data_IF_342267133138
#
_entry.id   IF_342267133138
#
_cell.length_a   1.000
_cell.length_b   1.000
_cell.length_c   1.000
_cell.angle_alpha   90.00
_cell.angle_beta   90.00
_cell.angle_gamma   90.00
#
_symmetry.space_group_name_H-M   'P 1'
#
loop_
_entity.id
_entity.type
_entity.pdbx_description
1 polymer ?
#
# COMPACT_ATOMS: atom_id res chain seq x y z
N UNK A 1 3.38 21.91 24.79
CA UNK A 1 3.42 20.88 23.91
C UNK A 1 4.92 21.00 24.62
N UNK A 2 5.81 21.84 24.13
CA UNK A 2 7.52 21.40 24.50
C UNK A 2 7.90 20.50 25.34
N UNK A 3 6.50 20.09 26.97
CA UNK A 3 7.18 19.94 28.17
C UNK A 3 6.94 18.21 27.88
N UNK A 4 5.79 17.76 27.69
CA UNK A 4 5.46 16.59 27.12
C UNK A 4 6.46 15.39 26.40
N UNK A 5 6.78 16.35 25.15
CA UNK A 5 7.97 16.36 23.91
C UNK A 5 9.09 15.74 24.71
N UNK A 6 10.03 16.75 25.34
CA UNK A 6 11.16 16.51 26.16
C UNK A 6 11.14 15.35 26.94
N UNK A 7 9.90 14.83 27.80
CA UNK A 7 9.99 14.33 28.76
C UNK A 7 9.30 13.01 28.02
N UNK A 8 8.86 12.59 26.89
CA UNK A 8 8.76 11.52 25.91
C UNK A 8 9.93 11.22 25.51
N UNK A 9 10.72 12.25 25.09
CA UNK A 9 11.84 11.65 24.11
C UNK A 9 13.02 10.99 25.24
N UNK A 10 13.09 11.78 26.68
CA UNK A 10 14.06 11.43 27.59
C UNK A 10 13.92 9.98 28.17
N UNK A 11 12.23 9.74 28.37
CA UNK A 11 11.55 7.98 28.54
C UNK A 11 12.14 7.35 27.40
N UNK A 12 12.04 7.58 26.26
CA UNK A 12 12.03 6.45 24.90
C UNK A 12 13.66 6.57 24.77
N UNK A 13 14.84 7.36 25.71
CA UNK A 13 16.06 7.19 25.74
C UNK A 13 16.28 6.34 26.70
N UNK A 14 15.46 6.27 27.67
CA UNK A 14 15.76 5.37 29.28
C UNK A 14 15.51 3.84 28.47
N UNK A 15 15.09 3.89 27.79
CA UNK A 15 14.04 2.54 27.13
C UNK A 15 12.03 2.41 27.84
N UNK A 16 12.37 3.04 28.14
CA UNK A 16 10.78 3.32 29.19
C UNK A 16 9.80 3.46 28.07
N UNK A 17 9.40 2.66 26.92
CA UNK A 17 8.39 2.69 25.58
C UNK A 17 6.72 3.23 26.34
N UNK A 18 6.69 2.68 27.22
CA UNK A 18 5.21 2.52 27.41
C UNK A 18 4.94 4.27 28.07
N UNK A 19 6.01 4.36 28.88
CA UNK A 19 5.93 5.95 29.63
C UNK A 19 6.29 6.96 28.52
N UNK A 20 6.74 6.86 27.76
CA UNK A 20 7.45 7.54 26.49
C UNK A 20 6.22 7.99 25.44
N UNK A 21 5.54 6.46 25.19
CA UNK A 21 4.12 6.48 24.43
C UNK A 21 3.05 7.01 25.15
N UNK A 22 2.29 7.77 26.50
CA UNK A 22 2.07 8.21 27.23
C UNK A 22 1.89 9.72 26.94
N UNK A 23 3.33 10.08 27.05
CA UNK A 23 3.69 11.82 26.60
C UNK A 23 3.64 11.81 25.62
N UNK A 24 4.20 11.17 24.51
CA UNK A 24 3.85 11.22 23.34
C UNK A 24 2.49 11.63 22.59
N UNK A 25 1.68 10.72 23.79
CA UNK A 25 0.09 10.65 22.97
C UNK A 25 -0.04 12.42 23.82
N UNK A 26 -0.20 12.22 24.88
CA UNK A 26 -0.20 13.81 25.31
C UNK A 26 0.00 14.82 24.39
N UNK A 27 1.40 14.70 24.28
CA UNK A 27 1.80 16.05 23.18
C UNK A 27 1.07 16.02 22.20
N UNK A 28 0.47 15.13 21.28
CA UNK A 28 -0.48 15.12 20.12
C UNK A 28 -1.98 15.05 20.39
N UNK A 29 -2.48 15.20 21.50
CA UNK A 29 -3.71 15.57 21.99
C UNK A 29 -3.45 16.93 22.20
N UNK A 30 -2.37 18.05 22.69
CA UNK A 30 -2.30 19.18 22.26
C UNK A 30 -2.13 19.80 21.28
N UNK A 31 -1.14 18.92 20.18
CA UNK A 31 -1.08 19.23 19.12
C UNK A 31 -2.18 19.65 18.36
N UNK A 32 -3.47 18.59 18.36
CA UNK A 32 -4.55 18.29 17.95
C UNK A 32 -5.28 19.77 18.29
N UNK A 33 -4.96 20.32 19.58
CA UNK A 33 -6.32 21.21 19.90
C UNK A 33 -5.21 22.53 19.37
N UNK A 34 -4.77 22.47 18.05
CA UNK A 34 -4.13 24.12 17.48
C UNK A 34 -2.79 24.40 18.38
N UNK A 35 -2.40 23.67 19.70
CA UNK A 35 -0.52 24.14 20.15
C UNK A 35 0.25 23.66 19.46
N UNK A 36 1.31 24.70 18.79
CA UNK A 36 2.44 24.40 18.61
C UNK A 36 3.73 24.88 19.46
N UNK A 37 5.51 24.44 19.17
CA UNK A 37 6.36 24.23 19.74
C UNK A 37 6.58 25.86 19.61
N UNK A 38 5.73 26.87 18.86
CA UNK A 38 5.86 28.28 18.77
C UNK A 38 4.64 29.09 18.93
N UNK A 39 4.66 30.22 19.16
CA UNK A 39 3.28 31.07 19.46
C UNK A 39 1.93 29.88 18.85
N UNK A 40 1.26 29.60 19.00
CA UNK A 40 0.09 29.26 18.86
C UNK A 40 -1.03 30.27 17.35
N UNK A 41 -0.81 31.13 17.52
CA UNK A 41 -0.94 32.44 16.53
C UNK A 41 -0.29 32.79 15.60
N UNK A 42 1.02 32.18 15.38
CA UNK A 42 2.30 32.19 14.28
C UNK A 42 2.53 30.75 14.05
N UNK A 43 1.87 29.70 14.44
CA UNK A 43 2.58 28.51 13.40
C UNK A 43 1.59 27.48 12.17
N UNK A 44 2.35 27.99 11.00
CA UNK A 44 1.62 27.82 9.84
C UNK A 44 0.66 25.92 10.20
N UNK A 45 -0.56 25.90 9.32
CA UNK A 45 -1.19 24.49 9.27
C UNK A 45 0.17 23.29 9.12
N UNK A 46 1.38 23.87 8.40
CA UNK A 46 2.24 22.83 8.00
C UNK A 46 3.04 22.49 8.86
N UNK A 47 3.16 23.27 9.74
CA UNK A 47 3.95 23.18 10.62
C UNK A 47 3.22 22.21 11.85
N UNK A 48 2.19 22.67 11.82
CA UNK A 48 1.55 21.56 12.97
C UNK A 48 1.25 20.24 12.12
N UNK A 49 1.08 20.45 10.67
CA UNK A 49 1.15 18.35 10.30
C UNK A 49 2.49 17.88 10.32
N UNK A 50 3.47 18.76 10.18
CA UNK A 50 4.74 17.83 10.67
C UNK A 50 4.74 17.59 12.03
N UNK A 51 4.96 18.69 12.55
CA UNK A 51 5.11 18.26 13.89
C UNK A 51 3.87 16.91 14.76
N UNK A 52 2.32 17.19 14.02
CA UNK A 52 1.98 15.25 14.21
C UNK A 52 2.55 14.66 13.77
N UNK A 53 2.70 14.37 12.58
CA UNK A 53 3.62 13.73 12.15
C UNK A 53 4.76 13.39 12.66
N UNK A 54 5.67 14.29 13.30
CA UNK A 54 6.77 13.45 13.82
C UNK A 54 6.38 12.89 15.19
N UNK A 55 5.81 13.13 15.93
CA UNK A 55 4.66 12.94 17.14
C UNK A 55 4.25 11.38 17.04
N UNK A 56 3.32 11.20 15.93
CA UNK A 56 2.76 10.53 15.30
C UNK A 56 4.04 8.90 15.07
N UNK A 57 5.51 9.60 14.46
CA UNK A 57 6.23 8.71 14.39
C UNK A 57 6.99 7.59 15.27
N UNK A 58 6.98 8.73 16.47
CA UNK A 58 7.99 8.47 17.55
C UNK A 58 6.40 6.89 18.66
N UNK A 59 5.43 7.79 17.93
CA UNK A 59 4.75 6.44 18.97
C UNK A 59 4.45 5.31 17.91
N UNK A 60 4.88 5.23 16.73
CA UNK A 60 5.37 3.88 15.94
C UNK A 60 6.12 3.37 16.55
N UNK A 61 7.32 4.16 16.86
CA UNK A 61 8.63 3.52 17.34
C UNK A 61 8.30 2.53 18.78
N UNK A 62 7.82 3.36 19.72
CA UNK A 62 7.34 2.66 20.93
C UNK A 62 6.48 1.79 20.81
N UNK A 63 5.44 1.27 20.04
CA UNK A 63 4.36 0.57 19.81
C UNK A 63 4.73 -0.74 19.06
N UNK A 64 5.53 -0.71 18.26
CA UNK A 64 6.33 -1.74 18.09
C UNK A 64 7.36 -2.31 18.96
N UNK A 65 8.34 -1.26 20.00
CA UNK A 65 8.98 -2.30 21.14
C UNK A 65 8.31 -2.69 22.19
N UNK A 66 7.07 -2.19 22.09
CA UNK A 66 5.57 -2.93 22.84
C UNK A 66 5.30 -4.06 22.46
N UNK A 67 5.45 -4.61 21.44
CA UNK A 67 5.09 -5.69 20.71
C UNK A 67 3.17 -5.54 19.86
N UNK A 68 3.15 -4.23 20.40
CA UNK A 68 1.71 -3.76 19.59
C UNK A 68 1.63 -3.19 18.15
N UNK A 69 2.32 -4.02 17.06
CA UNK A 69 2.38 -3.52 15.72
C UNK A 69 0.80 -3.63 15.23
N UNK A 70 -0.43 -3.40 15.34
CA UNK A 70 -1.43 -3.04 15.17
C UNK A 70 -2.20 -1.77 15.85
N UNK A 71 -1.72 -1.50 17.07
CA UNK A 71 -1.55 -0.04 17.58
C UNK A 71 -0.70 1.33 16.39
N UNK A 72 0.81 0.44 16.39
CA UNK A 72 1.93 1.15 15.68
C UNK A 72 1.33 1.79 14.25
N UNK A 73 0.93 0.47 13.44
CA UNK A 73 0.00 0.23 11.79
C UNK A 73 -0.81 2.10 12.08
N UNK A 74 -1.70 1.90 12.83
CA UNK A 74 -2.73 3.67 13.31
C UNK A 74 -2.12 4.57 13.06
N UNK A 75 -1.20 4.68 13.70
CA UNK A 75 0.54 5.77 13.66
C UNK A 75 0.73 6.29 13.11
N UNK A 76 1.68 4.61 12.02
CA UNK A 76 1.84 5.10 10.47
C UNK A 76 1.01 5.72 9.81
N UNK A 77 0.23 5.38 9.64
CA UNK A 77 -0.88 5.72 8.76
C UNK A 77 -0.95 7.40 8.71
N UNK A 78 -1.29 7.62 10.10
CA UNK A 78 -1.52 8.93 10.16
C UNK A 78 -0.50 9.96 10.23
N UNK A 79 0.89 9.54 10.40
CA UNK A 79 2.56 9.86 10.45
C UNK A 79 2.31 10.19 8.89
N UNK A 80 1.99 9.33 7.97
CA UNK A 80 2.07 9.61 6.41
C UNK A 80 1.38 10.64 6.17
N UNK A 81 -0.38 10.85 6.13
CA UNK A 81 -0.67 11.70 5.88
C UNK A 81 -0.67 13.07 6.39
N UNK A 82 0.06 13.16 6.81
CA UNK A 82 0.64 14.41 7.92
C UNK A 82 1.59 15.27 7.27
N UNK A 83 2.67 13.58 6.38
CA UNK A 83 3.66 14.40 6.17
C UNK A 83 4.15 12.99 5.21
N UNK A 84 3.79 13.05 3.80
CA UNK A 84 3.33 11.83 2.76
C UNK A 84 4.68 11.89 2.29
N UNK A 85 5.60 13.18 2.05
CA UNK A 85 7.31 12.87 1.43
C UNK A 85 8.31 12.52 2.52
N UNK A 86 8.08 12.19 3.64
CA UNK A 86 9.33 11.97 4.69
C UNK A 86 9.05 10.72 4.34
N UNK A 87 10.01 10.00 3.87
CA UNK A 87 10.55 8.54 3.63
C UNK A 87 11.07 7.37 4.58
N UNK A 88 11.11 8.45 6.18
CA UNK A 88 11.40 7.45 7.13
C UNK A 88 9.88 7.29 7.67
N UNK A 89 8.96 7.69 7.63
CA UNK A 89 7.58 7.38 7.89
C UNK A 89 7.10 6.34 7.25
N UNK A 90 7.61 5.97 5.63
CA UNK A 90 7.23 4.91 4.97
C UNK A 90 7.96 3.59 5.62
N UNK A 91 9.31 3.82 5.95
CA UNK A 91 9.88 2.64 6.07
C UNK A 91 9.00 2.19 7.85
N UNK A 92 9.01 2.78 8.09
CA UNK A 92 8.10 2.86 9.91
C UNK A 92 6.67 1.90 9.57
N UNK A 93 6.29 2.26 8.51
CA UNK A 93 5.21 1.64 8.09
C UNK A 93 5.77 0.13 6.97
N UNK A 94 6.65 0.31 7.04
CA UNK A 94 7.14 -1.19 6.74
C UNK A 94 7.33 -2.13 7.77
N UNK A 95 8.18 -1.62 8.79
CA UNK A 95 8.15 -2.62 9.80
C UNK A 95 6.87 -3.06 10.98
N UNK A 96 6.33 -2.32 10.79
CA UNK A 96 4.59 -2.34 10.96
C UNK A 96 4.08 -3.71 10.36
N UNK A 97 3.73 -3.39 8.91
CA UNK A 97 3.73 -4.18 7.94
C UNK A 97 4.24 -5.79 8.25
N UNK A 98 5.93 -5.61 7.92
CA UNK A 98 6.17 -7.03 8.72
C UNK A 98 6.19 -7.97 9.72
N UNK A 99 5.93 -6.73 11.07
CA UNK A 99 5.77 -7.51 12.39
C UNK A 99 4.28 -8.18 12.35
N UNK A 100 3.25 -7.76 11.27
CA UNK A 100 2.52 -8.01 11.18
C UNK A 100 1.57 -9.34 10.31
N UNK A 101 2.72 -10.03 9.86
CA UNK A 101 2.93 -10.82 8.86
C UNK A 101 2.24 -10.60 7.47
N UNK A 102 2.60 -9.08 6.82
CA UNK A 102 1.87 -8.42 5.63
C UNK A 102 3.26 -8.22 5.16
N UNK A 103 4.10 -9.04 4.05
CA UNK A 103 5.01 -8.53 3.68
C UNK A 103 5.22 -8.32 2.21
N UNK A 104 3.91 -8.13 1.28
CA UNK A 104 3.81 -7.45 0.41
C UNK A 104 3.51 -6.10 0.78
N UNK A 105 2.72 -5.59 1.74
CA UNK A 105 2.63 -4.43 1.71
C UNK A 105 3.46 -3.55 2.62
N UNK A 106 4.39 -4.84 3.52
CA UNK A 106 5.74 -4.04 4.02
C UNK A 106 6.85 -3.53 2.80
N UNK A 107 6.78 -4.56 1.86
CA UNK A 107 7.55 -4.56 0.56
C UNK A 107 7.64 -3.11 -0.23
N UNK A 108 5.95 -2.97 -0.43
CA UNK A 108 5.74 -1.57 -1.06
C UNK A 108 5.68 -0.46 -0.21
N UNK A 109 5.75 -0.63 1.25
CA UNK A 109 6.51 0.92 1.80
C UNK A 109 7.80 1.06 2.27
N UNK A 110 8.03 0.49 1.76
CA UNK A 110 9.79 0.10 1.69
C UNK A 110 10.46 0.82 0.24
N UNK A 111 9.39 0.22 -1.12
CA UNK A 111 10.03 0.85 -1.91
C UNK A 111 9.63 2.65 -2.23
N UNK A 112 8.06 2.59 -1.74
CA UNK A 112 7.77 4.13 -1.23
C UNK A 112 8.98 4.89 -1.06
N UNK A 113 9.45 4.23 0.27
CA UNK A 113 10.68 5.24 1.14
C UNK A 113 11.79 5.55 -0.17
N UNK A 114 11.85 4.03 -0.75
CA UNK A 114 13.38 4.05 -1.49
C UNK A 114 13.25 5.45 -2.73
N UNK A 115 11.89 5.32 -3.63
CA UNK A 115 11.50 6.71 -4.46
C UNK A 115 11.32 8.00 -3.85
N UNK A 116 10.92 7.86 -2.19
CA UNK A 116 11.20 9.34 -1.99
C UNK A 116 12.11 10.07 -1.35
N UNK A 117 13.56 8.86 -0.65
CA UNK A 117 14.84 9.23 -0.86
C UNK A 117 15.57 9.68 -1.74
N UNK A 118 15.43 9.26 -3.36
CA UNK A 118 16.25 9.66 -3.97
C UNK A 118 15.32 10.60 -4.92
N UNK A 119 14.36 10.93 -4.97
CA UNK A 119 13.39 12.08 -5.45
C UNK A 119 13.60 13.43 -4.65
N UNK A 120 14.10 13.24 -3.39
CA UNK A 120 14.15 14.32 -2.10
C UNK A 120 15.88 14.93 -2.57
N UNK A 121 16.60 14.12 -3.71
CA UNK A 121 18.06 14.34 -3.83
C UNK A 121 18.94 13.78 -2.60
N UNK A 122 18.62 12.76 -2.15
CA UNK A 122 19.39 11.64 -1.35
C UNK A 122 20.32 11.63 -1.86
N UNK A 123 21.65 11.71 -1.69
CA UNK A 123 22.98 11.28 -2.46
C UNK A 123 24.00 10.08 -1.46
N UNK A 124 23.44 9.70 -0.37
CA UNK A 124 23.74 8.50 0.09
C UNK A 124 23.18 6.96 -0.63
N UNK A 125 24.23 6.84 -1.30
CA UNK A 125 24.43 5.73 -2.51
C UNK A 125 23.96 4.77 -1.10
N UNK A 126 24.99 4.65 -0.22
CA UNK A 126 24.59 2.91 0.67
C UNK A 126 22.85 3.07 1.44
N UNK A 127 22.52 4.41 1.49
CA UNK A 127 20.99 4.68 2.08
C UNK A 127 20.12 3.97 1.19
N UNK A 128 19.88 4.41 -0.13
CA UNK A 128 19.46 3.75 -1.30
C UNK A 128 19.61 2.04 -1.10
N UNK A 129 20.70 1.96 -1.52
CA UNK A 129 20.98 0.44 -1.85
C UNK A 129 20.65 -0.65 -0.12
N UNK A 130 20.77 0.05 0.81
CA UNK A 130 20.42 -0.59 2.29
C UNK A 130 18.41 -0.79 1.85
N UNK A 131 18.28 0.52 1.96
CA UNK A 131 16.49 0.19 1.04
C UNK A 131 15.90 -0.92 0.26
N UNK A 132 16.71 -1.13 -0.69
CA UNK A 132 16.79 -1.46 -2.00
C UNK A 132 17.06 -2.88 -1.77
N UNK A 133 18.26 -3.66 -1.17
CA UNK A 133 17.90 -4.79 0.06
C UNK A 133 16.97 -5.00 0.71
N UNK A 134 16.52 -4.34 1.51
CA UNK A 134 15.24 -4.42 2.33
C UNK A 134 13.84 -4.56 1.89
N UNK A 135 13.89 -4.02 0.74
CA UNK A 135 12.64 -4.04 0.53
C UNK A 135 12.44 -5.39 -0.83
N UNK A 136 13.41 -5.91 -1.29
CA UNK A 136 13.96 -7.12 -1.74
C UNK A 136 13.92 -8.50 -0.81
N UNK A 137 14.55 -8.30 0.36
CA UNK A 137 14.02 -9.29 1.00
C UNK A 137 12.63 -9.59 1.69
N UNK A 138 11.72 -8.42 1.34
CA UNK A 138 10.15 -8.20 2.01
C UNK A 138 9.92 -9.14 0.82
N UNK A 139 10.18 -8.70 -0.67
CA UNK A 139 9.55 -9.56 -1.82
C UNK A 139 9.60 -11.23 -1.79
N UNK A 140 11.15 -11.82 -1.54
CA UNK A 140 11.36 -12.33 -1.11
C UNK A 140 10.72 -13.83 -0.01
N UNK A 141 10.13 -12.76 1.46
CA UNK A 141 9.25 -13.34 2.65
C UNK A 141 8.07 -13.03 1.93
N UNK A 142 7.35 -12.69 1.11
CA UNK A 142 6.31 -12.45 0.70
C UNK A 142 6.18 -13.78 -0.56
N UNK A 143 7.14 -13.79 -1.55
CA UNK A 143 6.89 -15.45 -2.29
C UNK A 143 6.93 -16.46 -1.67
N UNK A 144 8.27 -16.52 -0.35
CA UNK A 144 8.67 -18.28 0.65
C UNK A 144 7.26 -18.54 1.02
N UNK A 145 6.03 -17.62 1.82
CA UNK A 145 5.07 -18.13 2.36
C UNK A 145 3.51 -18.31 1.24
N UNK A 146 4.01 -18.20 0.15
CA UNK A 146 3.38 -18.45 -0.52
C UNK A 146 3.15 -19.98 -1.75
N UNK A 147 1.66 -20.35 -1.78
CA UNK A 147 1.67 -21.76 -2.16
C UNK A 147 0.46 -21.33 -3.38
N UNK A 148 0.00 -20.69 -3.23
CA UNK A 148 -1.54 -20.74 -4.52
C UNK A 148 -0.85 -20.09 -5.63
N UNK A 149 -0.05 -19.16 -5.58
CA UNK A 149 0.80 -18.36 -6.92
C UNK A 149 2.37 -18.49 -7.28
N UNK A 150 2.99 -18.64 -8.46
CA UNK A 150 4.36 -18.65 -8.66
C UNK A 150 4.55 -17.20 -9.72
N UNK A 151 5.70 -16.66 -9.41
CA UNK A 151 6.38 -15.45 -10.16
C UNK A 151 7.63 -15.55 -11.49
N UNK A 152 7.11 -15.19 -12.09
CA UNK A 152 8.64 -14.60 -13.04
C UNK A 152 8.82 -13.25 -13.70
N UNK A 153 9.59 -12.66 -13.28
CA UNK A 153 10.03 -10.96 -13.80
C UNK A 153 10.73 -11.65 -14.64
N UNK A 154 9.87 -10.67 -15.96
CA UNK A 154 10.82 -10.88 -17.43
C UNK A 154 11.01 -9.28 -17.89
N UNK A 155 12.28 -9.51 -18.38
CA UNK A 155 12.84 -7.65 -18.19
C UNK A 155 12.26 -7.30 -19.43
N UNK A 156 11.77 -6.11 -20.07
CA UNK A 156 11.18 -5.87 -20.93
C UNK A 156 11.68 -4.58 -21.42
N UNK A 157 11.65 -4.02 -22.96
CA UNK A 157 11.57 -3.08 -23.79
C UNK A 157 10.77 -2.78 -24.31
N UNK A 158 10.25 -1.21 -24.48
CA UNK A 158 8.64 -0.91 -25.02
C UNK A 158 8.46 -1.36 -26.15
N UNK A 159 8.82 -2.42 -27.33
CA UNK A 159 8.96 -2.42 -28.16
C UNK A 159 8.52 -4.02 -27.97
N UNK A 160 7.49 -4.37 -29.12
CA UNK A 160 7.01 -5.43 -29.45
C UNK A 160 6.54 -6.93 -27.76
N UNK A 161 5.38 -6.30 -27.35
CA UNK A 161 4.94 -6.46 -25.88
C UNK A 161 4.25 -7.84 -26.00
N UNK A 162 4.06 -7.95 -26.89
CA UNK A 162 2.99 -9.38 -27.63
C UNK A 162 3.91 -10.79 -27.36
N UNK A 163 4.82 -10.66 -27.98
CA UNK A 163 5.89 -11.74 -28.26
C UNK A 163 6.87 -11.96 -27.23
N UNK A 164 7.35 -10.61 -26.86
CA UNK A 164 7.44 -10.91 -25.20
C UNK A 164 7.02 -11.90 -23.96
N UNK A 165 5.11 -11.29 -24.26
CA UNK A 165 4.34 -12.16 -23.37
C UNK A 165 4.05 -13.36 -23.65
N UNK A 166 4.70 -13.68 -25.00
CA UNK A 166 4.10 -15.29 -25.46
C UNK A 166 5.48 -15.80 -24.87
N UNK A 167 6.24 -15.28 -25.38
CA UNK A 167 7.94 -16.38 -24.45
C UNK A 167 8.26 -15.77 -23.06
N UNK A 168 7.58 -15.02 -21.84
CA UNK A 168 7.48 -14.95 -20.85
C UNK A 168 6.71 -16.21 -19.98
N UNK A 169 5.35 -16.23 -20.96
CA UNK A 169 4.61 -17.32 -20.23
C UNK A 169 5.02 -18.96 -20.90
N UNK A 170 5.64 -19.06 -21.73
CA UNK A 170 6.30 -20.28 -22.07
C UNK A 170 7.80 -20.44 -21.42
N UNK A 171 8.78 -19.49 -20.90
CA UNK A 171 9.72 -19.60 -20.02
C UNK A 171 9.26 -20.03 -18.38
N UNK A 172 8.33 -19.64 -18.19
CA UNK A 172 7.25 -19.35 -16.57
C UNK A 172 6.82 -20.88 -16.81
N UNK A 173 6.20 -21.84 -18.09
CA UNK A 173 5.33 -23.04 -17.64
C UNK A 173 6.72 -24.06 -17.56
N UNK A 174 7.70 -24.15 -18.07
CA UNK A 174 8.93 -24.71 -18.19
C UNK A 174 9.97 -24.65 -16.95
N UNK A 175 9.55 -23.52 -16.75
CA UNK A 175 10.12 -23.34 -14.69
C UNK A 175 9.31 -23.53 -14.01
N UNK A 176 7.84 -23.51 -13.38
CA UNK A 176 7.48 -23.71 -12.94
C UNK A 176 6.07 -24.27 -13.29
N UNK A 177 6.45 -25.94 -13.77
CA UNK A 177 5.18 -27.12 -14.22
C UNK A 177 3.99 -26.81 -13.07
N UNK A 178 4.19 -26.67 -11.84
CA UNK A 178 3.05 -26.99 -10.66
C UNK A 178 2.28 -25.68 -10.96
N UNK A 179 2.71 -24.53 -11.51
CA UNK A 179 1.46 -23.45 -11.35
C UNK A 179 1.15 -22.94 -12.74
N UNK A 180 0.61 -23.97 -13.60
CA UNK A 180 0.06 -23.93 -14.94
C UNK A 180 -1.47 -24.08 -14.86
N UNK A 181 -1.87 -24.10 -14.09
CA UNK A 181 -3.87 -24.49 -14.48
C UNK A 181 -3.96 -22.75 -15.10
N UNK A 182 -3.49 -21.99 -14.77
CA UNK A 182 -3.64 -20.53 -14.97
C UNK A 182 -2.13 -20.13 -15.27
N UNK A 183 -1.95 -19.56 -16.15
CA UNK A 183 -0.65 -18.08 -16.24
C UNK A 183 -1.14 -16.91 -17.21
N UNK A 184 -0.61 -15.90 -16.55
CA UNK A 184 -1.20 -14.80 -16.92
C UNK A 184 0.22 -13.66 -16.79
N UNK A 185 0.25 -12.79 -17.78
CA UNK A 185 1.49 -11.92 -18.02
C UNK A 185 1.12 -10.81 -17.85
N UNK A 186 1.08 -9.88 -16.39
CA UNK A 186 0.44 -8.37 -16.59
C UNK A 186 0.83 -7.48 -18.03
N UNK A 187 0.17 -7.29 -18.79
CA UNK A 187 0.37 -6.64 -19.78
C UNK A 187 1.07 -4.99 -19.95
N UNK A 188 0.79 -4.50 -18.33
CA UNK A 188 1.29 -3.05 -18.25
C UNK A 188 2.58 -2.73 -17.58
N UNK A 189 3.14 -4.06 -17.56
CA UNK A 189 4.99 -4.03 -17.68
C UNK A 189 5.60 -2.83 -16.37
N UNK A 190 5.10 -2.21 -15.70
CA UNK A 190 5.58 -1.30 -14.76
C UNK A 190 5.98 -1.88 -13.56
N UNK A 191 6.37 -3.03 -13.14
CA UNK A 191 6.76 -3.57 -12.16
C UNK A 191 8.61 -3.15 -12.14
N UNK A 192 8.76 -2.92 -10.96
CA UNK A 192 10.12 -2.89 -10.02
C UNK A 192 10.42 -4.43 -9.18
N UNK A 193 11.71 -4.30 -9.92
CA UNK A 193 12.07 -5.31 -9.04
C UNK A 193 13.49 -5.03 -8.64
N UNK A 194 14.12 -5.05 -7.38
CA UNK A 194 15.02 -4.71 -7.36
C UNK A 194 16.28 -5.26 -7.42
N UNK A 195 17.09 -4.50 -8.09
CA UNK A 195 17.98 -5.03 -9.05
C UNK A 195 19.47 -5.51 -8.28
N UNK A 196 19.75 -6.42 -9.14
CA UNK A 196 20.88 -7.24 -8.63
C UNK A 196 21.93 -5.86 -9.17
N UNK A 197 23.01 -5.97 -9.13
CA UNK A 197 24.06 -5.42 -9.31
C UNK A 197 24.87 -5.38 -10.49
N UNK A 198 23.96 -5.69 -11.42
CA UNK A 198 24.16 -5.91 -12.90
C UNK A 198 22.93 -5.22 -13.74
N UNK A 199 21.77 -4.79 -13.14
CA UNK A 199 20.44 -4.23 -13.83
C UNK A 199 20.73 -3.10 -14.70
N UNK A 200 20.20 -2.64 -15.32
CA UNK A 200 20.66 -1.44 -16.08
C UNK A 200 19.35 -0.28 -15.30
N UNK A 201 20.30 1.25 -15.07
CA UNK A 201 18.89 2.29 -14.44
C UNK A 201 17.90 2.21 -15.04
N UNK A 202 16.46 2.20 -14.41
CA UNK A 202 15.21 2.36 -15.39
C UNK A 202 14.62 0.93 -15.84
N UNK A 203 15.22 -0.08 -15.63
CA UNK A 203 14.86 -1.11 -16.15
C UNK A 203 13.37 -2.01 -16.15
N UNK A 204 12.27 -1.89 -16.87
CA UNK A 204 10.85 -2.12 -16.81
C UNK A 204 10.79 -3.66 -16.83
N UNK A 205 9.63 -4.40 -16.15
CA UNK A 205 9.76 -5.87 -16.39
C UNK A 205 8.02 -6.09 -16.28
N UNK A 206 7.88 -7.20 -16.94
CA UNK A 206 6.99 -8.10 -17.26
C UNK A 206 6.70 -8.57 -15.58
N UNK A 207 5.53 -8.60 -15.01
CA UNK A 207 5.34 -9.65 -14.19
C UNK A 207 4.79 -10.93 -14.67
N UNK A 208 4.96 -11.95 -14.60
CA UNK A 208 4.32 -13.42 -15.01
C UNK A 208 3.68 -14.34 -13.81
N UNK A 209 2.81 -14.85 -13.80
CA UNK A 209 2.18 -15.04 -12.49
C UNK A 209 1.19 -16.51 -12.85
N UNK A 210 1.78 -17.49 -12.36
CA UNK A 210 1.23 -18.81 -12.87
C UNK A 210 0.27 -19.02 -11.42
N UNK A 211 -0.75 -19.97 -11.53
CA UNK A 211 -1.38 -20.14 -10.39
C UNK A 211 -1.96 -21.88 -10.52
N UNK A 212 -1.81 -22.95 -8.98
CA UNK A 212 -2.51 -23.69 -9.06
C UNK A 212 -3.76 -23.84 -9.11
N UNK A 213 -4.67 -22.63 -8.74
CA UNK A 213 -6.23 -22.84 -9.11
C UNK A 213 -6.50 -22.16 -10.62
N UNK A 214 -7.31 -22.48 -11.34
CA UNK A 214 -7.53 -21.98 -12.15
C UNK A 214 -8.43 -20.34 -11.89
N UNK A 215 -9.45 -20.62 -10.88
CA UNK A 215 -10.37 -19.68 -10.66
C UNK A 215 -10.11 -18.29 -9.99
N UNK A 216 -8.60 -18.61 -9.22
CA UNK A 216 -8.17 -17.51 -8.41
C UNK A 216 -7.26 -16.71 -9.84
N UNK A 217 -6.60 -17.87 -10.76
CA UNK A 217 -5.74 -17.16 -11.74
C UNK A 217 -6.76 -15.91 -12.76
N UNK A 218 -8.35 -16.71 -13.03
CA UNK A 218 -8.64 -15.76 -13.71
C UNK A 218 -9.42 -14.26 -12.97
N UNK A 219 -9.78 -14.72 -12.06
CA UNK A 219 -10.07 -13.19 -10.90
C UNK A 219 -9.07 -12.20 -11.06
N UNK A 220 -7.91 -12.95 -10.92
CA UNK A 220 -6.92 -11.60 -10.49
C UNK A 220 -6.59 -10.96 -12.29
N UNK A 221 -6.73 -11.90 -13.36
CA UNK A 221 -6.61 -11.55 -14.59
C UNK A 221 -7.81 -10.60 -15.19
N UNK A 222 -8.71 -10.94 -14.72
CA UNK A 222 -9.84 -10.29 -14.91
C UNK A 222 -9.97 -8.40 -14.22
N UNK A 223 -9.35 -8.54 -13.00
CA UNK A 223 -8.91 -7.38 -12.23
C UNK A 223 -8.37 -6.52 -12.58
N UNK A 224 -7.12 -7.51 -13.19
CA UNK A 224 -5.80 -6.42 -13.69
C UNK A 224 -6.25 -6.02 -15.65
N UNK A 225 -6.63 -6.60 -16.46
CA UNK A 225 -7.37 -6.42 -17.69
C UNK A 225 -8.39 -4.98 -17.51
N UNK A 226 -9.71 -5.47 -16.37
CA UNK A 226 -10.26 -4.41 -16.68
C UNK A 226 -9.68 -2.87 -16.31
N UNK A 227 -10.51 -2.12 -17.62
CA UNK A 227 -10.49 -0.80 -17.81
C UNK A 227 -10.84 -0.10 -16.57
N UNK A 228 -10.12 0.93 -15.96
CA UNK A 228 -10.67 1.77 -14.73
C UNK A 228 -10.96 3.05 -15.37
N UNK A 229 -11.87 3.79 -15.02
CA UNK A 229 -13.07 3.24 -13.48
C UNK A 229 -13.56 1.74 -13.81
N UNK A 230 -13.93 1.25 -12.83
CA UNK A 230 -14.70 0.16 -12.53
C UNK A 230 -16.16 0.17 -13.10
N UNK A 231 -16.26 -0.30 -14.53
CA UNK A 231 -17.18 -0.12 -15.24
C UNK A 231 -17.59 -2.11 -14.84
N UNK A 232 -19.03 -2.05 -14.79
CA UNK A 232 -19.49 -3.60 -14.21
C UNK A 232 -19.93 -3.56 -15.61
N UNK A 233 -19.16 -4.09 -16.69
CA UNK A 233 -20.21 -4.80 -17.24
C UNK A 233 -20.00 -6.56 -17.73
N UNK A 234 -21.63 -6.42 -16.95
CA UNK A 234 -21.68 -7.56 -16.69
C UNK A 234 -21.85 -8.62 -15.81
N UNK A 235 -23.33 -8.76 -15.15
CA UNK A 235 -23.80 -9.73 -14.40
C UNK A 235 -23.13 -10.70 -14.02
N UNK A 236 -21.62 -10.89 -13.26
CA UNK A 236 -21.27 -12.66 -13.34
C UNK A 236 -22.13 -13.45 -13.52
N UNK A 237 -21.94 -14.75 -14.49
CA UNK A 237 -23.08 -15.48 -14.00
C UNK A 237 -22.84 -16.20 -12.87
N UNK A 238 -21.83 -15.91 -12.31
CA UNK A 238 -21.51 -17.01 -10.70
C UNK A 238 -21.44 -15.77 -9.54
N UNK A 239 -22.62 -15.24 -9.71
CA UNK A 239 -23.04 -14.29 -8.61
C UNK A 239 -23.44 -15.28 -7.13
N UNK A 240 -23.00 -15.58 -6.33
CA UNK A 240 -23.49 -16.42 -4.85
C UNK A 240 -25.03 -16.17 -4.95
N UNK A 241 -25.42 -17.15 -4.69
CA UNK A 241 -26.50 -17.34 -4.78
C UNK A 241 -27.96 -16.74 -3.29
N UNK A 242 -26.56 -17.10 -2.28
CA UNK A 242 -27.15 -16.40 -0.94
C UNK A 242 -26.04 -16.40 0.05
N UNK A 243 -25.76 -15.70 1.39
CA UNK A 243 -25.17 -14.79 1.55
C UNK A 243 -23.59 -15.14 2.26
N UNK A 244 -24.06 -16.80 2.79
CA UNK A 244 -23.45 -17.96 3.22
C UNK A 244 -22.32 -18.26 2.35
N UNK A 245 -22.58 -18.60 0.47
CA UNK A 245 -22.37 -19.16 -0.59
C UNK A 245 -20.59 -18.08 -0.87
N UNK A 246 -21.46 -16.40 -0.68
CA UNK A 246 -20.82 -15.20 -0.85
C UNK A 246 -19.41 -15.25 0.19
N UNK A 247 -19.54 -15.41 1.28
CA UNK A 247 -18.75 -15.54 2.64
C UNK A 247 -17.79 -17.02 2.46
N UNK A 248 -18.28 -17.74 2.39
CA UNK A 248 -17.66 -19.17 1.73
C UNK A 248 -16.25 -18.87 0.59
N UNK A 249 -17.23 -18.50 -0.45
CA UNK A 249 -15.89 -18.06 -1.82
C UNK A 249 -15.00 -17.14 -1.23
N UNK A 250 -15.23 -15.93 -0.49
CA UNK A 250 -14.50 -14.50 -0.17
C UNK A 250 -13.62 -15.62 0.81
N UNK A 251 -13.69 -16.44 1.44
CA UNK A 251 -13.06 -16.68 2.47
C UNK A 251 -11.82 -17.69 2.29
N UNK A 252 -12.12 -18.40 1.27
CA UNK A 252 -11.32 -19.69 0.07
C UNK A 252 -10.77 -18.37 -1.01
N UNK A 253 -11.38 -18.30 -2.40
CA UNK A 253 -10.87 -17.81 -3.22
C UNK A 253 -10.03 -15.90 -3.37
N UNK A 254 -11.60 -15.60 -2.22
CA UNK A 254 -11.40 -13.78 -2.41
C UNK A 254 -10.22 -13.82 -1.49
N UNK A 255 -9.94 -14.04 -0.61
CA UNK A 255 -8.35 -13.71 0.33
C UNK A 255 -7.29 -14.63 -0.35
N UNK A 256 -7.20 -15.50 -1.24
CA UNK A 256 -6.21 -15.38 -2.48
C UNK A 256 -6.07 -14.32 -2.85
N UNK A 257 -7.20 -14.20 -3.75
CA UNK A 257 -6.82 -12.89 -5.06
C UNK A 257 -6.33 -11.49 -4.39
N UNK A 258 -6.93 -11.53 -2.61
CA UNK A 258 -6.58 -10.45 -2.44
C UNK A 258 -5.18 -10.56 -1.90
N UNK A 259 -4.24 -11.90 -1.68
CA UNK A 259 -2.88 -11.81 -1.48
C UNK A 259 -2.00 -11.74 -2.63
N UNK A 260 -2.56 -12.03 -4.01
CA UNK A 260 -1.90 -11.90 -5.23
C UNK A 260 -1.97 -10.43 -5.50
N UNK A 261 -3.06 -9.63 -5.59
CA UNK A 261 -3.11 -8.33 -5.91
C UNK A 261 -2.65 -7.65 -4.63
N UNK A 262 -1.70 -7.56 -3.76
CA UNK A 262 -1.61 -7.25 -2.60
C UNK A 262 0.19 -7.13 -3.40
N UNK A 263 0.49 -8.67 -3.67
CA UNK A 263 1.68 -8.69 -3.99
C UNK A 263 2.16 -7.99 -5.26
N UNK A 264 1.21 -8.01 -6.30
CA UNK A 264 0.97 -7.10 -7.72
C UNK A 264 1.79 -5.82 -7.39
N UNK A 265 0.94 -5.34 -6.32
CA UNK A 265 1.04 -3.67 -5.73
C UNK A 265 2.48 -3.31 -5.02
N UNK A 266 2.61 -4.73 -4.24
CA UNK A 266 4.21 -4.41 -3.99
C UNK A 266 5.19 -4.18 -4.98
N UNK A 267 5.06 -5.03 -6.42
CA UNK A 267 6.08 -4.23 -7.38
C UNK A 267 5.55 -3.66 -8.12
N UNK A 268 4.88 -2.46 -7.54
CA UNK A 268 4.83 -1.26 -8.72
C UNK A 268 4.41 -0.13 -7.99
N UNK A 269 5.07 1.43 -8.36
CA UNK A 269 4.82 2.36 -7.97
C UNK A 269 4.07 2.94 -8.73
N UNK A 270 4.20 3.10 -10.23
CA UNK A 270 3.27 3.26 -11.47
C UNK A 270 2.64 2.58 -12.01
N UNK A 271 1.13 3.12 -12.54
CA UNK A 271 0.37 2.14 -12.60
C UNK A 271 0.00 2.98 -14.30
N UNK A 272 -0.40 2.03 -15.54
CA UNK A 272 -0.29 2.71 -16.58
C UNK A 272 -2.37 2.93 -16.63
N UNK A 273 -2.84 2.24 -15.82
CA UNK A 273 -4.19 2.94 -16.19
C UNK A 273 -4.47 3.84 -15.40
N UNK A 274 -3.81 4.05 -13.96
CA UNK A 274 -4.29 5.46 -13.19
C UNK A 274 -3.70 5.86 -11.82
N UNK A 275 -2.81 6.78 -11.92
CA UNK A 275 -1.76 7.20 -10.60
C UNK A 275 -2.96 6.53 -9.43
N UNK A 276 -4.05 6.60 -9.27
CA UNK A 276 -4.84 5.82 -8.12
C UNK A 276 -5.41 4.50 -8.15
N UNK A 277 -5.03 3.76 -9.60
CA UNK A 277 -5.29 2.55 -9.87
C UNK A 277 -5.63 1.39 -8.30
N UNK A 278 -4.44 1.30 -7.48
CA UNK A 278 -4.23 0.87 -5.95
C UNK A 278 -5.28 0.80 -5.56
N UNK A 279 -5.45 2.42 -4.88
CA UNK A 279 -6.65 2.97 -4.03
C UNK A 279 -7.82 2.36 -4.27
N UNK A 280 -8.12 2.74 -5.59
CA UNK A 280 -9.46 1.98 -6.11
C UNK A 280 -9.55 0.17 -6.04
N UNK A 281 -8.74 0.03 -6.48
CA UNK A 281 -8.61 -1.78 -5.76
C UNK A 281 -9.24 -2.12 -4.50
N UNK A 282 -7.90 -1.00 -3.48
CA UNK A 282 -8.73 -1.77 -2.10
C UNK A 282 -9.91 -0.45 -1.52
N UNK A 283 -9.86 0.44 -2.12
CA UNK A 283 -11.53 1.11 -2.01
C UNK A 283 -12.61 0.08 -2.32
N UNK A 284 -12.31 -1.02 -3.36
CA UNK A 284 -13.48 -2.24 -3.39
C UNK A 284 -13.37 -3.46 -2.53
N UNK A 285 -12.15 -3.54 -2.11
CA UNK A 285 -12.48 -4.47 -0.87
C UNK A 285 -12.51 -3.79 0.40
N UNK A 286 -12.38 -2.74 0.52
CA UNK A 286 -13.19 -1.82 2.13
C UNK A 286 -14.48 -2.14 1.59
N UNK A 287 -15.10 -1.59 0.33
CA UNK A 287 -16.70 -1.66 0.23
C UNK A 287 -16.87 -3.24 0.50
N UNK A 288 -16.36 -4.02 0.24
CA UNK A 288 -16.67 -5.75 0.37
C UNK A 288 -16.72 -6.10 2.34
N UNK A 289 -15.74 -5.48 2.54
CA UNK A 289 -15.63 -5.60 4.11
C UNK A 289 -17.00 -4.92 4.40
N UNK A 290 -17.14 -3.35 4.19
CA UNK A 290 -18.75 -2.53 4.90
C UNK A 290 -19.30 -4.04 4.63
N UNK A 291 -19.64 -4.23 3.61
CA UNK A 291 -21.28 -4.98 2.96
C UNK A 291 -20.92 -6.38 4.22
N UNK A 292 -20.05 -6.91 4.62
CA UNK A 292 -19.81 -7.94 5.84
C UNK A 292 -19.77 -7.28 7.13
N UNK A 293 -19.78 -6.15 7.28
CA UNK A 293 -20.18 -6.00 8.72
C UNK A 293 -18.58 -5.69 9.44
N UNK A 294 -17.27 -5.82 8.72
CA UNK A 294 -16.16 -5.95 9.19
C UNK A 294 -15.52 -4.69 9.08
N UNK A 295 -16.04 -3.77 9.84
CA UNK A 295 -16.17 -2.30 10.41
C UNK A 295 -14.41 -1.71 10.54
N UNK A 296 -13.98 -2.81 11.90
CA UNK A 296 -12.96 -2.29 12.30
C UNK A 296 -11.63 -2.48 10.94
N UNK A 297 -11.57 -3.92 10.12
CA UNK A 297 -10.65 -3.77 9.12
C UNK A 297 -11.02 -2.98 7.86
N UNK A 298 -12.45 -2.27 7.82
CA UNK A 298 -12.46 -1.37 6.87
C UNK A 298 -11.90 -0.46 6.78
N UNK A 299 -12.16 0.21 8.44
CA UNK A 299 -11.52 1.11 8.79
C UNK A 299 -9.86 1.31 8.45
N UNK A 300 -8.65 0.29 8.62
CA UNK A 300 -7.26 -0.01 8.52
C UNK A 300 -7.29 -0.34 6.94
N UNK A 301 -8.29 -0.56 6.40
CA UNK A 301 -7.85 -0.39 4.88
C UNK A 301 -7.97 1.11 3.89
N UNK A 302 -9.12 1.63 4.80
CA UNK A 302 -9.16 3.05 4.41
C UNK A 302 -8.39 4.16 4.93
N UNK A 303 -8.03 3.71 5.82
CA UNK A 303 -6.33 4.59 6.65
C UNK A 303 -5.42 4.38 5.74
N UNK A 304 -4.88 3.10 5.64
CA UNK A 304 -4.22 2.86 4.68
C UNK A 304 -4.33 3.46 2.62
N UNK A 305 -5.27 3.12 2.44
CA UNK A 305 -6.27 3.95 1.18
C UNK A 305 -5.64 5.46 1.69
N UNK A 306 -5.73 6.67 2.31
CA UNK A 306 -5.76 7.75 2.86
C UNK A 306 -3.76 7.97 2.61
N UNK A 307 -3.18 6.96 3.77
CA UNK A 307 -2.03 7.48 3.45
C UNK A 307 -0.93 7.23 2.01
N UNK A 308 -1.80 6.08 1.14
CA UNK A 308 -1.22 6.04 -0.28
C UNK A 308 -2.15 7.20 -0.91
N UNK A 309 -3.10 7.57 -1.15
CA UNK A 309 -3.49 8.34 -1.97
C UNK A 309 -2.70 9.65 -1.36
N UNK A 310 -2.43 10.34 -0.26
CA UNK A 310 -1.49 11.53 0.43
C UNK A 310 -0.47 11.31 -0.53
N UNK A 311 0.13 10.18 -0.59
CA UNK A 311 1.73 10.30 -1.30
C UNK A 311 1.86 10.45 -2.66
N UNK A 312 0.60 9.74 -3.75
CA UNK A 312 0.92 9.87 -4.97
C UNK A 312 0.84 11.01 -5.61
N UNK A 313 0.80 12.11 -4.89
CA UNK A 313 1.69 13.67 -5.71
C UNK A 313 3.32 13.59 -5.49
N UNK A 314 3.68 12.92 -5.00
CA UNK A 314 5.45 12.87 -4.10
C UNK A 314 6.06 12.02 -5.20
N UNK A 315 4.97 10.75 -5.64
CA UNK A 315 5.97 9.36 -6.70
C UNK A 315 5.54 10.02 -7.66
N UNK A 316 4.49 10.82 -8.08
CA UNK A 316 4.39 10.99 -10.17
C UNK A 316 3.95 12.06 -10.26
N UNK A 317 4.43 12.82 -11.29
CA UNK A 317 3.74 13.47 -12.10
C UNK A 317 2.06 13.20 -11.94
N UNK A 318 1.05 14.37 -11.82
CA UNK A 318 -0.65 14.26 -12.05
C UNK A 318 -1.15 14.99 -12.73
N UNK A 319 -1.91 14.25 -13.73
CA UNK A 319 -2.31 15.09 -14.49
C UNK A 319 -3.91 15.96 -14.06
N UNK A 320 -4.50 17.24 -14.65
CA UNK A 320 -5.22 17.75 -13.92
C UNK A 320 -6.30 17.04 -13.55
N UNK A 321 -6.88 16.01 -14.40
CA UNK A 321 -8.02 15.38 -14.18
C UNK A 321 -7.42 13.88 -13.34
N UNK A 322 -6.54 13.52 -13.03
CA UNK A 322 -6.10 12.52 -11.99
C UNK A 322 -6.31 13.22 -10.58
N UNK A 323 -5.75 14.24 -10.67
CA UNK A 323 -5.79 15.13 -9.23
C UNK A 323 -7.44 15.07 -8.63
N UNK A 324 -8.44 15.71 -9.84
CA UNK A 324 -9.66 15.46 -9.18
C UNK A 324 -10.09 14.22 -8.57
N UNK A 325 -9.68 12.97 -9.35
CA UNK A 325 -10.08 11.60 -9.12
C UNK A 325 -9.32 11.89 -7.75
N UNK A 326 -8.27 11.98 -7.47
CA UNK A 326 -7.51 12.01 -6.28
C UNK A 326 -8.02 12.58 -5.14
N UNK A 327 -8.69 13.65 -5.27
CA UNK A 327 -9.27 14.75 -4.55
C UNK A 327 -10.67 14.10 -3.85
N UNK A 328 -11.37 13.55 -5.02
CA UNK A 328 -12.65 12.63 -4.83
C UNK A 328 -12.38 11.55 -3.60
N UNK A 329 -11.54 10.76 -4.32
CA UNK A 329 -11.27 9.43 -3.74
C UNK A 329 -10.92 9.96 -2.09
N UNK A 330 -9.85 10.67 -2.14
CA UNK A 330 -9.66 11.17 -0.65
C UNK A 330 -10.77 11.88 0.20
N UNK A 331 -12.04 12.76 -0.56
CA UNK A 331 -12.85 12.86 0.32
C UNK A 331 -13.62 11.55 0.71
N UNK A 332 -14.09 10.39 -0.25
CA UNK A 332 -14.64 9.31 -0.37
C UNK A 332 -14.30 8.82 1.18
N UNK A 333 -12.51 8.57 1.16
CA UNK A 333 -11.84 8.16 2.38
C UNK A 333 -12.11 8.29 3.09
N UNK A 334 -12.03 9.65 3.87
CA UNK A 334 -12.33 10.57 5.05
C UNK A 334 -13.77 10.10 5.38
N UNK A 335 -15.07 10.06 4.16
CA UNK A 335 -16.32 10.02 4.77
C UNK A 335 -16.61 8.48 4.96
N UNK A 336 -15.82 7.57 4.51
CA UNK A 336 -15.83 5.86 5.53
C UNK A 336 -15.22 6.32 6.88
N UNK A 337 -14.01 6.57 7.02
CA UNK A 337 -13.40 6.83 7.94
C UNK A 337 -14.53 7.59 8.77
N UNK A 338 -14.77 9.01 8.78
CA UNK A 338 -15.94 9.28 9.33
C UNK A 338 -17.46 8.66 9.99
N UNK A 339 -17.59 7.27 9.33
CA UNK A 339 -18.87 6.44 9.30
C UNK A 339 -19.75 7.51 9.03
N UNK A 340 -19.66 8.28 7.98
CA UNK A 340 -20.52 9.17 6.84
C UNK A 340 -21.26 8.05 5.93
N UNK A 341 -22.75 8.37 6.25
CA UNK A 341 -23.55 7.36 5.03
C UNK A 341 -23.96 8.47 3.81
N UNK A 342 -23.69 8.28 2.31
CA UNK A 342 -23.88 8.58 1.55
C UNK A 342 -23.81 8.23 0.36
N UNK A 343 -23.98 8.87 -1.00
CA UNK A 343 -23.50 8.69 -2.05
C UNK A 343 -22.31 8.97 -2.66
N UNK A 344 -21.12 8.05 -2.37
CA UNK A 344 -19.51 8.10 -2.37
C UNK A 344 -19.43 8.54 -4.32
N UNK A 345 -18.23 9.31 -4.64
CA UNK A 345 -17.61 9.41 -5.89
C UNK A 345 -17.43 7.40 -6.54
N UNK A 346 -17.04 7.37 -5.72
CA UNK A 346 -16.33 5.78 -5.41
C UNK A 346 -17.36 4.83 -5.92
N UNK A 347 -18.69 4.80 -5.24
CA UNK A 347 -19.92 3.98 -5.38
C UNK A 347 -20.54 4.21 -6.74
N UNK A 348 -20.55 5.89 -7.29
CA UNK A 348 -20.50 5.97 -8.93
C UNK A 348 -19.77 5.52 -10.16
N UNK A 349 -18.57 5.21 -9.45
CA UNK A 349 -17.25 4.67 -10.04
C UNK A 349 -17.47 3.11 -9.97
N UNK A 350 -18.18 2.47 -8.83
CA UNK A 350 -18.68 1.14 -9.16
C UNK A 350 -19.79 0.89 -9.90
N UNK A 351 -20.86 2.06 -10.53
CA UNK A 351 -21.89 1.97 -10.71
C UNK A 351 -22.26 1.84 -12.16
N UNK A 352 -21.45 2.59 -12.63
CA UNK A 352 -20.99 3.03 -14.18
C UNK A 352 -19.94 2.16 -14.63
#
# INVERSE_FOLDING_TARGET
LRLPLSEGSARFRQEQFAAAAAKFSTALELCSKGFAIDDPLKSSPDDISRLASFIESKLVICYLKLGQPGIALGHSHRSIIQNPSYFRNHLRQAACFRSLQRPSEAARSAMIADCLYVLAGGSGLETSELIQLYWQALIQEALRGEESFSVLYTPFEKEDVADTIKEANKSFAEKHPDYTQHIFTDPHGIHLLPERVESLPDQQYLLTLGFRDREVGKAVEKSLTRKLPICPDQKTPFGPSTEEEAETFWESTGKKVAAVMDFIGSTKIKDRRSPCARAMEQFHHASLLGRRRRGQEQGQVMSQVMAELATVPYLQRVSQEDNRMLQSLTADAMDVLAGRTGERVWTKLEKV
#
